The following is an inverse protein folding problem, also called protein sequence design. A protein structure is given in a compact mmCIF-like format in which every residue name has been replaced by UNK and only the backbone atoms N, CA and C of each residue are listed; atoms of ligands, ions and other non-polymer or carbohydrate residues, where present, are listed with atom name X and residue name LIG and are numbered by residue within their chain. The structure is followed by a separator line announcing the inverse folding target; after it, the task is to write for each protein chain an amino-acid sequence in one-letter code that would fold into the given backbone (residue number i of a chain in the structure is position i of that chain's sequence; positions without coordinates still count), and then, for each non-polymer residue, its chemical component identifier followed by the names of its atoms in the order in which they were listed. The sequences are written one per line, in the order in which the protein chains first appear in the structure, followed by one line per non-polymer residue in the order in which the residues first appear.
data_IF_904007965467
#
_entry.id   IF_904007965467
#
_cell.length_a   1.000
_cell.length_b   1.000
_cell.length_c   1.000
_cell.angle_alpha   90.00
_cell.angle_beta   90.00
_cell.angle_gamma   90.00
#
_symmetry.space_group_name_H-M   'P 1'
#
loop_
_entity.id
_entity.type
_entity.pdbx_description
1 polymer ?
#
# COMPACT_ATOMS: atom_id res chain seq x y z
N UNK A 1 -61.97 38.65 -25.12
CA UNK A 1 -62.31 37.31 -25.38
C UNK A 1 -61.30 37.21 -26.05
N UNK A 2 -60.54 35.95 -25.83
CA UNK A 2 -59.19 34.87 -26.36
C UNK A 2 -58.12 36.01 -27.00
N UNK A 3 -56.88 35.79 -26.32
CA UNK A 3 -55.89 34.71 -25.99
C UNK A 3 -55.22 33.85 -27.63
N UNK A 4 -54.11 34.33 -27.93
CA UNK A 4 -53.04 33.16 -27.76
C UNK A 4 -51.59 34.17 -28.01
N UNK A 5 -50.92 33.62 -26.58
CA UNK A 5 -49.27 33.58 -26.62
C UNK A 5 -48.86 32.87 -27.72
N UNK A 6 -47.49 32.92 -27.88
CA UNK A 6 -46.61 31.61 -28.13
C UNK A 6 -45.36 32.74 -27.63
N UNK A 7 -44.20 32.46 -27.12
CA UNK A 7 -42.82 32.67 -27.58
C UNK A 7 -42.15 31.69 -28.26
N UNK A 8 -41.17 31.69 -28.33
CA UNK A 8 -39.65 30.61 -28.80
C UNK A 8 -38.93 31.29 -29.55
N UNK A 9 -37.82 31.85 -28.75
CA UNK A 9 -36.51 31.63 -28.19
C UNK A 9 -35.25 31.37 -29.39
N UNK A 10 -34.23 31.86 -29.59
CA UNK A 10 -33.18 31.47 -29.27
C UNK A 10 -32.52 32.75 -30.07
N UNK A 11 -31.75 33.48 -28.97
CA UNK A 11 -30.25 33.28 -28.60
C UNK A 11 -29.04 32.97 -29.47
N UNK A 12 -28.27 33.81 -29.73
CA UNK A 12 -26.82 33.80 -29.40
C UNK A 12 -25.96 35.28 -29.66
N UNK A 13 -26.18 36.08 -28.96
CA UNK A 13 -24.93 36.69 -28.16
C UNK A 13 -23.10 36.62 -28.96
N UNK A 14 -22.49 37.32 -28.46
CA UNK A 14 -21.46 38.10 -29.27
C UNK A 14 -19.54 37.70 -28.88
N UNK A 15 -19.11 38.65 -29.59
CA UNK A 15 -17.79 38.93 -29.18
C UNK A 15 -16.39 37.94 -28.72
N UNK A 16 -15.36 37.99 -29.95
CA UNK A 16 -14.28 38.85 -29.48
C UNK A 16 -13.10 37.44 -28.87
N UNK A 17 -11.67 38.01 -29.50
CA UNK A 17 -10.73 37.82 -28.83
C UNK A 17 -10.04 36.83 -28.97
N UNK A 18 -8.71 37.13 -29.69
CA UNK A 18 -7.66 36.79 -30.05
C UNK A 18 -7.23 34.79 -28.88
N UNK A 19 -6.94 34.00 -29.84
CA UNK A 19 -6.18 32.96 -29.88
C UNK A 19 -4.86 33.20 -29.59
N UNK A 20 -4.17 33.80 -28.84
CA UNK A 20 -2.55 34.07 -28.09
C UNK A 20 -2.56 32.72 -27.67
N UNK A 21 -1.45 31.72 -28.36
CA UNK A 21 -1.18 30.45 -28.22
C UNK A 21 -0.37 30.65 -26.50
N UNK A 22 -0.31 29.96 -25.67
CA UNK A 22 0.17 29.89 -24.57
C UNK A 22 1.82 29.55 -24.97
N UNK A 23 2.96 30.79 -24.85
CA UNK A 23 4.11 30.42 -24.58
C UNK A 23 4.86 29.80 -23.82
N UNK A 24 5.49 28.38 -24.42
CA UNK A 24 6.30 27.41 -23.74
C UNK A 24 6.90 27.84 -22.69
N UNK A 25 6.77 27.16 -21.76
CA UNK A 25 7.57 27.82 -20.14
C UNK A 25 8.65 27.06 -19.97
N UNK A 26 10.06 27.43 -20.52
CA UNK A 26 11.22 26.41 -19.84
C UNK A 26 10.97 26.12 -18.44
N UNK A 27 10.52 24.62 -18.23
CA UNK A 27 10.79 24.22 -17.07
C UNK A 27 12.40 24.05 -17.06
N UNK A 28 12.87 25.08 -16.12
CA UNK A 28 14.25 24.59 -15.20
C UNK A 28 13.62 23.05 -14.58
N UNK A 29 15.19 22.26 -15.25
CA UNK A 29 14.98 21.31 -14.78
C UNK A 29 16.15 21.23 -13.63
N UNK A 30 15.69 21.63 -12.51
CA UNK A 30 16.77 21.36 -11.38
C UNK A 30 17.39 19.83 -11.10
N UNK A 31 18.49 20.20 -11.10
CA UNK A 31 19.25 19.15 -10.95
C UNK A 31 19.05 17.62 -10.06
N UNK A 32 18.14 16.70 -10.22
CA UNK A 32 17.90 15.61 -9.37
C UNK A 32 19.43 15.43 -8.87
N UNK A 33 19.33 15.92 -7.37
CA UNK A 33 20.68 15.25 -6.36
C UNK A 33 20.85 14.34 -6.69
N UNK A 34 21.61 13.27 -7.32
CA UNK A 34 21.73 11.67 -6.81
C UNK A 34 22.20 12.09 -5.14
N UNK A 35 20.92 10.96 -4.46
CA UNK A 35 21.25 10.62 -3.22
C UNK A 35 21.35 9.48 -3.72
N UNK A 36 23.00 8.86 -3.50
CA UNK A 36 23.94 7.81 -3.07
C UNK A 36 23.10 6.65 -2.02
N UNK A 37 22.08 6.19 -2.97
CA UNK A 37 21.76 5.12 -1.91
C UNK A 37 22.74 4.27 -1.31
N UNK A 38 23.13 4.67 0.02
CA UNK A 38 24.74 4.71 0.47
C UNK A 38 23.55 3.03 1.27
N UNK A 39 24.51 1.84 0.90
CA UNK A 39 24.17 0.72 1.14
C UNK A 39 24.24 0.57 2.44
N UNK A 40 23.77 0.98 3.56
CA UNK A 40 23.48 0.45 4.87
C UNK A 40 23.05 -0.67 4.85
N UNK A 41 23.49 -2.02 4.57
CA UNK A 41 23.53 -3.26 5.13
C UNK A 41 23.83 -3.47 6.58
N UNK A 42 22.91 -2.70 7.39
CA UNK A 42 23.30 -3.02 8.73
C UNK A 42 22.12 -4.09 9.15
N UNK A 43 22.56 -5.13 9.15
CA UNK A 43 21.49 -5.83 10.21
C UNK A 43 20.85 -5.95 11.23
N UNK A 44 20.65 -4.91 11.42
CA UNK A 44 19.57 -4.25 12.49
C UNK A 44 18.77 -5.09 13.12
N UNK A 45 19.21 -5.74 13.91
CA UNK A 45 17.93 -6.72 14.39
C UNK A 45 16.64 -5.55 14.87
N UNK A 46 15.42 -5.55 14.00
CA UNK A 46 14.60 -5.18 14.20
C UNK A 46 13.91 -5.13 15.71
N UNK A 47 13.69 -4.50 16.55
CA UNK A 47 12.86 -4.50 17.90
C UNK A 47 10.99 -4.71 17.33
N UNK A 48 10.50 -6.13 18.41
CA UNK A 48 9.60 -5.82 18.03
C UNK A 48 8.28 -4.38 17.69
N UNK A 49 8.64 -3.55 18.29
CA UNK A 49 8.46 -2.13 18.03
C UNK A 49 8.70 -1.60 16.55
N UNK A 50 9.07 -1.82 16.23
CA UNK A 50 9.63 -1.28 15.02
C UNK A 50 9.03 -2.20 13.95
N UNK A 51 8.97 -3.62 14.42
CA UNK A 51 8.18 -4.54 13.47
C UNK A 51 6.48 -4.30 13.43
N UNK A 52 6.26 -3.85 14.68
CA UNK A 52 4.69 -3.44 14.77
C UNK A 52 4.56 -2.15 14.01
N UNK A 53 5.30 -1.20 14.19
CA UNK A 53 5.61 0.46 13.05
C UNK A 53 5.35 0.23 12.16
N UNK A 54 6.50 -0.89 11.51
CA UNK A 54 6.53 -0.51 10.14
C UNK A 54 5.43 -1.79 9.26
N UNK A 55 4.59 -3.07 9.96
CA UNK A 55 3.81 -3.80 9.52
C UNK A 55 2.23 -3.17 10.11
N UNK A 56 1.89 -2.53 11.33
CA UNK A 56 0.48 -2.35 11.60
C UNK A 56 0.29 -0.59 10.89
N UNK A 57 0.88 -0.56 9.90
CA UNK A 57 0.74 0.86 8.68
C UNK A 57 -0.11 0.64 8.17
N UNK A 58 -0.88 -0.47 7.70
CA UNK A 58 -1.75 -0.66 7.15
C UNK A 58 -3.23 -2.21 7.96
N UNK A 59 -4.14 -1.76 7.56
CA UNK A 59 -5.43 -2.58 7.95
C UNK A 59 -4.91 -4.03 8.30
N UNK A 60 -4.86 -4.65 6.93
CA UNK A 60 -4.37 -6.29 6.55
C UNK A 60 -3.37 -6.28 7.39
N UNK A 61 -2.04 -5.72 7.42
CA UNK A 61 -0.98 -6.40 8.03
C UNK A 61 -1.10 -6.08 9.66
N UNK A 62 -1.78 -5.62 10.19
CA UNK A 62 -1.98 -5.04 11.47
C UNK A 62 -3.47 -6.52 11.78
N UNK A 63 -4.58 -6.84 11.52
CA UNK A 63 -5.12 -7.49 11.31
C UNK A 63 -4.30 -9.23 11.23
N UNK A 64 -3.64 -9.09 10.82
CA UNK A 64 -2.90 -10.41 10.21
C UNK A 64 -1.65 -10.38 11.75
N UNK A 65 -1.22 -9.34 12.44
CA UNK A 65 -0.44 -9.49 13.23
C UNK A 65 -0.89 -10.01 14.54
N UNK A 66 -2.25 -8.93 14.89
CA UNK A 66 -3.15 -9.46 15.42
C UNK A 66 -3.11 -10.84 15.84
N UNK A 67 -4.20 -11.31 14.51
CA UNK A 67 -4.26 -12.47 14.86
C UNK A 67 -2.87 -13.71 15.22
N UNK A 68 -2.32 -13.15 14.31
CA UNK A 68 -0.80 -14.14 14.77
C UNK A 68 -0.34 -14.45 16.25
N UNK A 69 -0.23 -13.09 16.93
CA UNK A 69 -0.46 -13.03 18.28
C UNK A 69 -1.37 -13.74 19.17
N UNK A 70 -2.46 -13.91 18.51
CA UNK A 70 -3.66 -14.89 19.35
C UNK A 70 -3.49 -15.74 19.21
N UNK A 71 -2.78 -16.56 17.98
CA UNK A 71 -2.84 -17.71 17.41
C UNK A 71 -1.43 -18.26 18.46
N UNK A 72 -0.47 -18.09 18.39
CA UNK A 72 0.82 -18.45 18.32
C UNK A 72 1.64 -18.08 20.27
N UNK A 73 1.46 -16.49 20.10
CA UNK A 73 1.38 -15.63 21.66
C UNK A 73 2.11 -14.79 21.21
N UNK A 74 3.01 -13.67 22.15
CA UNK A 74 3.81 -12.88 22.07
C UNK A 74 5.19 -13.42 21.57
N UNK A 75 5.58 -14.12 22.53
CA UNK A 75 6.86 -14.61 21.88
C UNK A 75 7.40 -15.43 20.57
N UNK A 76 6.34 -16.35 20.08
CA UNK A 76 6.41 -16.38 18.76
C UNK A 76 6.58 -15.01 17.86
N UNK A 77 5.71 -13.84 17.99
CA UNK A 77 5.88 -12.83 17.04
C UNK A 77 7.09 -11.97 17.41
N UNK A 78 7.47 -11.95 18.71
CA UNK A 78 8.91 -11.19 19.20
C UNK A 78 10.03 -12.08 18.53
N UNK A 79 10.06 -13.25 18.19
CA UNK A 79 11.08 -14.19 17.75
C UNK A 79 10.96 -14.32 16.14
N UNK A 80 10.25 -14.02 15.29
CA UNK A 80 9.15 -13.75 14.31
C UNK A 80 10.15 -11.89 13.80
N UNK A 81 9.78 -11.08 13.97
CA UNK A 81 10.45 -9.72 14.50
C UNK A 81 12.10 -10.07 14.82
N UNK A 82 12.60 -10.57 15.73
CA UNK A 82 14.03 -10.68 15.69
C UNK A 82 14.79 -11.25 14.32
N UNK A 83 14.13 -12.42 13.93
CA UNK A 83 14.78 -13.32 12.54
C UNK A 83 14.40 -12.42 11.51
N UNK A 84 13.63 -11.08 11.67
CA UNK A 84 12.80 -10.42 10.51
C UNK A 84 14.20 -9.71 9.64
N UNK A 85 14.84 -10.53 8.65
CA UNK A 85 15.67 -9.43 7.92
C UNK A 85 15.11 -8.91 6.31
N UNK A 86 15.11 -7.67 6.22
CA UNK A 86 15.38 -7.26 5.25
C UNK A 86 13.45 -6.57 4.83
N UNK A 87 12.90 -6.91 6.24
CA UNK A 87 11.35 -6.71 6.36
C UNK A 87 10.60 -8.01 6.02
N UNK A 88 11.33 -9.27 5.96
CA UNK A 88 10.57 -10.41 5.70
C UNK A 88 9.98 -11.29 7.22
N UNK A 89 9.04 -11.47 7.57
CA UNK A 89 8.76 -12.21 8.60
C UNK A 89 8.66 -14.03 8.30
N UNK A 90 9.57 -13.97 9.12
CA UNK A 90 9.49 -15.87 9.19
C UNK A 90 8.41 -16.19 10.40
N UNK A 91 7.73 -17.02 9.74
CA UNK A 91 6.12 -17.57 10.34
C UNK A 91 6.12 -18.94 11.11
N UNK A 92 5.74 -19.34 12.36
CA UNK A 92 5.31 -20.81 11.96
C UNK A 92 4.49 -21.44 11.00
N UNK A 93 4.90 -22.13 10.52
CA UNK A 93 3.99 -22.68 8.95
C UNK A 93 2.81 -23.86 9.84
N UNK A 94 1.91 -23.35 10.07
CA UNK A 94 0.80 -24.65 10.47
C UNK A 94 -0.62 -23.84 9.77
N UNK A 95 -1.27 -24.98 10.19
CA UNK A 95 -2.62 -24.94 9.60
C UNK A 95 -3.24 -23.65 10.24
N UNK A 96 -3.43 -23.19 10.83
CA UNK A 96 -3.68 -21.89 11.68
C UNK A 96 -3.31 -20.95 11.01
N UNK A 97 -1.77 -20.75 10.54
CA UNK A 97 -1.16 -19.57 10.01
C UNK A 97 -2.21 -19.48 8.60
N UNK A 98 -1.66 -20.65 8.00
CA UNK A 98 -2.60 -20.96 6.87
C UNK A 98 -3.82 -19.95 6.54
N UNK A 99 -5.15 -20.70 7.73
CA UNK A 99 -6.10 -19.84 7.62
C UNK A 99 -6.12 -17.94 7.82
N UNK A 100 -4.98 -18.16 8.65
CA UNK A 100 -4.71 -16.59 8.97
C UNK A 100 -4.85 -15.79 7.65
N UNK A 101 -3.64 -16.47 7.16
CA UNK A 101 -3.45 -16.02 5.85
C UNK A 101 -4.32 -15.84 5.15
N UNK A 102 -5.04 -16.68 4.96
CA UNK A 102 -6.82 -16.94 4.01
C UNK A 102 -7.67 -15.51 4.46
N UNK A 103 -7.43 -15.78 5.66
CA UNK A 103 -8.58 -14.72 6.55
C UNK A 103 -8.02 -13.07 6.21
N UNK A 104 -6.67 -12.80 5.79
CA UNK A 104 -5.98 -11.45 5.98
C UNK A 104 -5.99 -10.95 4.28
N UNK A 105 -5.75 -12.15 4.04
CA UNK A 105 -5.08 -11.74 2.30
C UNK A 105 -6.00 -12.18 1.20
N UNK A 106 -6.99 -13.27 1.29
CA UNK A 106 -7.69 -14.07 0.38
C UNK A 106 -7.04 -14.71 -0.20
N UNK A 107 -5.73 -15.13 -0.09
CA UNK A 107 -4.91 -16.19 -0.64
C UNK A 107 -4.53 -17.40 0.04
N UNK A 108 -4.42 -18.59 -0.79
CA UNK A 108 -4.79 -20.14 -0.26
C UNK A 108 -3.33 -20.69 -0.01
N UNK A 109 -2.54 -20.75 0.56
CA UNK A 109 -1.61 -21.36 0.26
C UNK A 109 -1.72 -22.91 0.34
N UNK A 110 -1.08 -23.89 -0.74
CA UNK A 110 -1.47 -24.88 -1.24
C UNK A 110 -0.51 -25.60 0.14
N UNK A 111 -1.26 -26.79 0.36
CA UNK A 111 -0.88 -27.76 1.86
C UNK A 111 1.00 -28.37 1.55
N UNK A 112 1.05 -28.60 0.45
CA UNK A 112 2.01 -29.15 0.29
C UNK A 112 3.80 -28.05 -0.44
N UNK A 113 3.07 -26.71 0.07
CA UNK A 113 4.04 -25.72 -0.57
C UNK A 113 4.94 -25.59 1.30
N UNK A 114 6.56 -25.70 0.88
CA UNK A 114 6.99 -25.39 2.45
C UNK A 114 7.77 -24.05 2.59
N UNK A 115 7.12 -23.08 1.63
CA UNK A 115 7.50 -21.55 1.87
C UNK A 115 6.46 -21.01 1.53
N UNK A 116 6.21 -20.37 1.46
CA UNK A 116 4.67 -19.59 1.02
C UNK A 116 5.33 -17.56 1.01
N UNK A 117 5.52 -17.10 -0.39
CA UNK A 117 6.17 -15.81 -0.58
C UNK A 117 4.29 -15.01 -0.95
N UNK A 118 4.14 -14.12 0.05
CA UNK A 118 3.18 -13.01 -0.12
C UNK A 118 3.28 -11.56 0.05
N UNK A 119 2.90 -10.72 -1.21
CA UNK A 119 3.06 -9.52 -0.56
C UNK A 119 1.56 -8.49 -0.23
N UNK A 120 1.47 -7.99 0.59
CA UNK A 120 0.26 -7.43 1.49
C UNK A 120 -0.21 -6.11 -0.13
N UNK A 121 -1.05 -5.99 -0.72
CA UNK A 121 -1.65 -5.52 -1.67
C UNK A 121 -1.87 -3.52 -1.07
N UNK A 122 -2.33 -3.72 0.19
CA UNK A 122 -2.25 -2.03 0.47
C UNK A 122 -0.86 -1.53 0.94
N UNK A 123 0.05 -1.72 1.37
CA UNK A 123 1.52 -1.68 2.23
C UNK A 123 2.40 -2.40 1.26
N UNK A 124 2.60 -3.35 0.47
CA UNK A 124 3.42 -3.43 -0.33
C UNK A 124 4.32 -4.29 0.20
N UNK A 125 4.59 -4.67 1.56
CA UNK A 125 5.33 -5.62 2.50
C UNK A 125 4.60 -6.79 2.48
N UNK A 126 6.10 -7.62 2.44
CA UNK A 126 5.85 -9.27 1.90
C UNK A 126 6.22 -10.15 3.43
N UNK A 127 5.61 -11.18 3.58
CA UNK A 127 5.43 -12.17 4.32
C UNK A 127 5.80 -13.77 3.89
N UNK A 128 6.68 -14.45 4.31
CA UNK A 128 7.29 -15.85 4.23
C UNK A 128 7.11 -17.01 4.80
#
# INVERSE_FOLDING_TARGET
MSNHELNEDEQTEPTEDEYELPRKVKREHKPRRNKKWGNNHRSTQLSLRDVLKQFVACGRCGYFLAGYRVLHGVEALEEAANDCTDGWLELIWDQPTRQLIYKSYGVRPEPDMFYFDICCEECQRRLV
#
